data_IF_822539423007
#
_entry.id   IF_822539423007
#
_cell.length_a   1.000
_cell.length_b   1.000
_cell.length_c   1.000
_cell.angle_alpha   90.00
_cell.angle_beta   90.00
_cell.angle_gamma   90.00
#
_symmetry.space_group_name_H-M   'P 1'
#
loop_
_entity.id
_entity.type
_entity.pdbx_description
1 polymer ?
#
# COMPACT_ATOMS: atom_id res chain seq x y z
N UNK A 1 15.35 -2.47 -6.75
CA UNK A 1 15.84 -2.75 -5.61
C UNK A 1 17.11 -3.88 -5.60
N UNK A 2 17.91 -3.54 -4.14
CA UNK A 2 19.33 -4.28 -4.51
C UNK A 2 19.31 -5.23 -4.65
N UNK A 3 18.23 -6.32 -4.41
CA UNK A 3 17.39 -7.76 -4.96
C UNK A 3 17.78 -8.04 -6.88
N UNK A 4 16.54 -7.57 -7.27
CA UNK A 4 16.65 -7.28 -8.64
C UNK A 4 18.24 -7.12 -9.49
N UNK A 5 19.10 -5.90 -8.92
CA UNK A 5 20.15 -5.56 -9.07
C UNK A 5 21.30 -6.93 -9.38
N UNK A 6 20.88 -8.15 -8.01
CA UNK A 6 21.97 -9.28 -7.78
C UNK A 6 21.54 -10.07 -8.89
N UNK A 7 20.38 -10.28 -9.24
CA UNK A 7 19.39 -11.21 -10.01
C UNK A 7 19.83 -10.58 -11.67
N UNK A 8 20.18 -9.60 -11.89
CA UNK A 8 20.88 -8.94 -13.19
C UNK A 8 22.02 -9.15 -13.06
N UNK A 9 23.04 -9.31 -12.44
CA UNK A 9 24.25 -9.44 -12.61
C UNK A 9 24.72 -11.11 -13.12
N UNK A 10 23.39 -11.93 -12.02
CA UNK A 10 23.61 -13.63 -12.74
C UNK A 10 24.47 -14.03 -11.56
N UNK A 11 24.69 -15.25 -11.78
CA UNK A 11 25.41 -15.94 -10.59
C UNK A 11 26.75 -15.93 -10.97
N UNK A 12 27.44 -15.95 -12.30
CA UNK A 12 28.34 -16.29 -12.71
C UNK A 12 29.32 -14.93 -12.19
N UNK A 13 28.94 -13.58 -12.12
CA UNK A 13 29.16 -12.51 -11.33
C UNK A 13 29.11 -12.24 -9.88
N UNK A 14 28.56 -13.48 -9.22
CA UNK A 14 28.17 -13.22 -7.87
C UNK A 14 26.58 -12.43 -7.04
N UNK A 15 26.13 -12.54 -8.40
CA UNK A 15 25.08 -12.62 -8.42
C UNK A 15 23.87 -13.68 -8.17
N UNK A 16 22.58 -13.32 -8.77
CA UNK A 16 21.64 -14.72 -8.37
C UNK A 16 21.21 -15.18 -9.97
N UNK A 17 20.17 -16.45 -10.19
CA UNK A 17 19.84 -16.53 -11.43
C UNK A 17 18.07 -16.53 -11.29
N UNK A 18 17.40 -16.22 -10.18
CA UNK A 18 16.21 -15.78 -10.24
C UNK A 18 16.14 -15.15 -8.91
N UNK A 19 14.69 -14.09 -8.63
CA UNK A 19 14.65 -13.61 -8.04
C UNK A 19 13.86 -14.50 -6.53
N UNK A 20 13.62 -15.58 -6.48
CA UNK A 20 13.84 -16.20 -5.61
C UNK A 20 14.54 -16.91 -4.69
N UNK A 21 16.12 -16.96 -5.42
CA UNK A 21 16.94 -17.28 -4.96
C UNK A 21 17.54 -16.11 -4.25
N UNK A 22 17.75 -14.60 -4.71
CA UNK A 22 18.08 -13.71 -4.06
C UNK A 22 17.19 -13.42 -3.08
N UNK A 23 16.11 -13.64 -2.84
CA UNK A 23 14.68 -13.44 -1.91
C UNK A 23 15.11 -14.40 -0.53
N UNK A 24 15.73 -15.83 -0.85
CA UNK A 24 16.00 -16.56 0.39
C UNK A 24 17.49 -16.02 1.40
N UNK A 25 18.30 -15.42 0.42
CA UNK A 25 19.60 -14.74 1.19
C UNK A 25 19.65 -13.61 1.19
N UNK A 26 18.56 -12.51 0.70
CA UNK A 26 18.87 -11.44 0.85
C UNK A 26 17.68 -11.00 1.85
N UNK A 27 16.77 -11.44 1.79
CA UNK A 27 15.72 -11.15 2.63
C UNK A 27 15.74 -11.35 3.93
N UNK A 28 15.75 -10.08 4.75
CA UNK A 28 15.75 -9.69 6.42
C UNK A 28 14.58 -9.33 6.67
N UNK A 29 13.73 -9.90 6.97
CA UNK A 29 12.67 -9.82 7.90
C UNK A 29 12.80 -9.52 9.39
N UNK A 30 12.05 -8.24 10.01
CA UNK A 30 11.56 -8.52 11.33
C UNK A 30 11.48 -9.83 11.97
N UNK A 31 11.70 -9.77 13.31
CA UNK A 31 11.50 -11.27 13.88
C UNK A 31 10.48 -11.39 14.68
N UNK A 32 9.60 -9.88 14.74
CA UNK A 32 7.99 -9.20 14.95
C UNK A 32 7.41 -9.62 13.95
N UNK A 33 6.26 -10.11 14.12
CA UNK A 33 5.01 -10.34 13.42
C UNK A 33 3.94 -9.84 13.62
N UNK A 34 3.14 -9.33 12.97
CA UNK A 34 1.29 -8.86 13.54
C UNK A 34 0.70 -10.05 13.15
N UNK A 35 -0.28 -10.57 14.21
CA UNK A 35 -1.27 -11.51 13.61
C UNK A 35 -2.24 -10.72 13.89
N UNK A 36 -3.83 -11.05 13.12
CA UNK A 36 -5.08 -9.93 13.24
C UNK A 36 -5.41 -11.09 14.29
N UNK A 37 -5.98 -10.20 15.45
CA UNK A 37 -6.82 -10.53 16.42
C UNK A 37 -8.24 -10.63 15.77
N UNK A 38 -8.46 -11.42 15.69
CA UNK A 38 -10.16 -12.03 15.28
C UNK A 38 -11.07 -10.78 15.66
N UNK A 39 -11.41 -10.97 17.04
CA UNK A 39 -12.55 -9.88 17.36
C UNK A 39 -11.99 -8.28 17.24
N UNK A 40 -11.29 -7.78 17.53
CA UNK A 40 -10.83 -6.92 16.71
C UNK A 40 -11.30 -6.52 14.95
N UNK A 41 -10.35 -7.46 14.36
CA UNK A 41 -11.05 -7.58 13.16
C UNK A 41 -12.45 -7.43 12.63
N UNK A 42 -13.30 -8.49 13.68
CA UNK A 42 -15.01 -8.15 13.37
C UNK A 42 -15.42 -6.96 13.57
N UNK A 43 -14.92 -6.05 14.79
CA UNK A 43 -14.83 -4.58 15.05
C UNK A 43 -14.66 -3.84 13.92
N UNK A 44 -13.59 -4.05 13.03
CA UNK A 44 -13.27 -3.03 11.71
C UNK A 44 -13.65 -3.84 10.72
N UNK A 45 -14.16 -4.23 10.54
CA UNK A 45 -15.26 -4.57 9.68
C UNK A 45 -16.22 -3.56 9.58
N UNK A 46 -16.85 -3.53 10.50
CA UNK A 46 -18.38 -2.78 10.74
C UNK A 46 -17.55 -1.35 10.15
N UNK A 47 -16.69 -0.75 11.05
CA UNK A 47 -15.95 0.40 10.52
C UNK A 47 -15.60 0.64 9.28
N UNK A 48 -14.95 -0.51 8.27
CA UNK A 48 -14.54 0.02 7.25
C UNK A 48 -15.57 -0.30 6.33
N UNK A 49 -16.90 -0.91 6.29
CA UNK A 49 -18.11 -0.71 5.92
C UNK A 49 -18.52 0.52 5.65
N UNK A 50 -18.51 0.97 6.99
CA UNK A 50 -18.77 2.56 6.51
C UNK A 50 -17.81 3.54 6.26
N UNK A 51 -16.76 3.43 6.27
CA UNK A 51 -15.73 3.71 5.55
C UNK A 51 -15.48 4.13 3.77
N UNK A 52 -16.50 2.80 3.78
CA UNK A 52 -16.07 2.37 1.88
C UNK A 52 -17.03 3.48 1.58
N UNK A 53 -18.30 3.18 2.54
CA UNK A 53 -19.67 4.42 2.12
C UNK A 53 -18.77 5.98 1.44
N UNK A 54 -18.46 6.20 2.78
CA UNK A 54 -17.63 7.47 2.91
C UNK A 54 -17.21 7.81 1.41
N UNK A 55 -16.09 7.00 1.24
CA UNK A 55 -15.10 6.90 0.85
C UNK A 55 -15.58 6.70 -0.93
N UNK A 56 -16.90 5.97 -1.47
CA UNK A 56 -17.56 5.74 -2.52
C UNK A 56 -18.06 7.18 -2.95
N UNK A 57 -18.79 7.92 -1.88
CA UNK A 57 -19.65 9.08 -1.90
C UNK A 57 -18.61 10.18 -2.17
N UNK A 58 -17.70 10.31 -1.54
CA UNK A 58 -16.97 11.48 -1.78
C UNK A 58 -15.90 11.30 -2.83
N UNK A 59 -15.48 10.15 -3.42
CA UNK A 59 -14.32 9.85 -3.97
C UNK A 59 -14.92 9.24 -5.50
N UNK A 60 -16.10 8.73 -5.77
CA UNK A 60 -16.30 8.00 -7.11
C UNK A 60 -17.36 9.22 -7.55
N UNK A 61 -17.20 10.08 -7.27
CA UNK A 61 -18.52 11.25 -8.22
C UNK A 61 -19.85 11.09 -7.77
N UNK A 62 -20.33 10.41 -6.41
CA UNK A 62 -21.49 10.51 -6.37
C UNK A 62 -21.82 11.75 -5.54
N UNK A 63 -20.89 12.32 -4.96
CA UNK A 63 -20.53 13.71 -4.51
C UNK A 63 -19.13 14.33 -4.79
N UNK A 64 -18.98 15.48 -5.75
CA UNK A 64 -17.80 15.84 -5.99
C UNK A 64 -17.39 17.44 -5.13
N UNK A 65 -17.97 17.23 -3.81
CA UNK A 65 -17.97 18.41 -3.07
C UNK A 65 -16.59 18.78 -2.67
N UNK A 66 -15.31 18.11 -2.42
CA UNK A 66 -13.99 18.09 -2.10
C UNK A 66 -13.31 18.45 -2.91
N UNK A 67 -13.52 18.23 -4.55
CA UNK A 67 -13.04 19.01 -5.75
C UNK A 67 -13.42 20.63 -6.00
N UNK A 68 -15.19 20.69 -6.01
CA UNK A 68 -15.50 21.75 -5.55
C UNK A 68 -15.02 22.79 -4.49
N UNK A 69 -14.41 22.23 -3.35
CA UNK A 69 -14.14 23.16 -2.21
C UNK A 69 -13.02 23.76 -2.88
N UNK A 70 -12.06 22.52 -3.13
CA UNK A 70 -10.50 22.89 -3.73
C UNK A 70 -10.39 24.00 -4.87
N UNK A 71 -11.27 24.24 -5.73
CA UNK A 71 -11.24 24.93 -6.62
C UNK A 71 -11.43 26.20 -5.79
N UNK A 72 -12.63 26.55 -5.02
CA UNK A 72 -13.16 27.82 -4.25
C UNK A 72 -12.02 28.40 -3.36
N UNK A 73 -11.20 27.30 -3.05
CA UNK A 73 -10.16 27.84 -2.42
C UNK A 73 -9.55 28.33 -2.66
N UNK A 74 -8.61 27.92 -4.27
CA UNK A 74 -8.04 28.84 -5.11
C UNK A 74 -7.90 29.71 -5.82
N UNK A 75 -9.35 29.58 -5.90
CA UNK A 75 -10.01 30.98 -6.52
C UNK A 75 -10.08 31.78 -5.61
N UNK A 76 -10.57 31.71 -4.08
CA UNK A 76 -10.35 32.70 -3.30
C UNK A 76 -8.39 33.39 -2.85
N UNK A 77 -7.76 32.70 -3.27
CA UNK A 77 -6.27 32.54 -2.62
C UNK A 77 -5.23 33.52 -4.38
N UNK A 78 -6.17 33.76 -5.47
CA UNK A 78 -5.38 34.46 -6.28
C UNK A 78 -5.93 35.69 -6.66
#
# INVERSE_FOLDING_TARGET
SAMFGAVAAGRKKGGYDSIMEAARKMAHLKRESFRPDEKNHSVYQGVYAEYEKLHDYFGRGINDVMKRLKKQRIAFSG
#
